data_IF_404700688411
#
_entry.id   IF_404700688411
#
_cell.length_a   1.000
_cell.length_b   1.000
_cell.length_c   1.000
_cell.angle_alpha   90.00
_cell.angle_beta   90.00
_cell.angle_gamma   90.00
#
_symmetry.space_group_name_H-M   'P 1'
#
loop_
_entity.id
_entity.type
_entity.pdbx_description
1 polymer ?
#
# COMPACT_ATOMS: atom_id res chain seq x y z
N UNK A 1 -25.73 18.04 20.28
CA UNK A 1 -27.02 18.83 19.80
C UNK A 1 -26.94 19.88 19.06
N UNK A 2 -25.46 20.84 19.14
CA UNK A 2 -25.38 22.25 18.14
C UNK A 2 -25.45 21.13 16.44
N UNK A 3 -24.83 20.12 16.53
CA UNK A 3 -24.67 19.18 15.12
C UNK A 3 -26.27 19.38 14.69
N UNK A 4 -27.16 18.30 15.06
CA UNK A 4 -28.55 18.24 14.42
C UNK A 4 -28.97 19.73 14.47
N UNK A 5 -28.79 21.19 15.29
CA UNK A 5 -29.50 22.05 14.87
C UNK A 5 -28.98 22.95 14.18
N UNK A 6 -27.75 22.80 13.45
CA UNK A 6 -27.38 23.68 12.09
C UNK A 6 -27.29 22.76 11.13
N UNK A 7 -27.74 21.15 11.01
CA UNK A 7 -28.31 20.08 10.04
C UNK A 7 -29.76 20.96 9.83
N UNK A 8 -30.80 20.78 10.55
CA UNK A 8 -31.80 20.93 10.29
C UNK A 8 -32.14 22.62 9.87
N UNK A 9 -31.27 23.71 10.46
CA UNK A 9 -31.29 25.08 10.22
C UNK A 9 -30.74 25.16 8.14
N UNK A 10 -30.06 24.39 7.81
CA UNK A 10 -29.29 24.18 6.66
C UNK A 10 -30.39 23.68 5.74
N UNK A 11 -30.96 22.48 5.97
CA UNK A 11 -32.09 21.99 5.30
C UNK A 11 -33.44 22.70 5.33
N UNK A 12 -33.56 23.69 6.05
CA UNK A 12 -34.81 24.04 6.19
C UNK A 12 -34.94 25.47 5.42
N UNK A 13 -33.33 25.89 5.15
CA UNK A 13 -33.16 26.91 4.79
C UNK A 13 -32.95 26.63 2.93
N UNK A 14 -32.70 25.97 2.46
CA UNK A 14 -32.44 25.09 1.37
C UNK A 14 -33.91 24.51 0.61
N UNK A 15 -34.28 24.10 1.54
CA UNK A 15 -35.95 23.59 1.04
C UNK A 15 -36.87 25.05 1.11
N UNK A 16 -36.59 26.13 1.93
CA UNK A 16 -37.11 27.16 2.11
C UNK A 16 -37.48 28.46 1.28
N UNK A 17 -36.07 28.30 0.17
CA UNK A 17 -35.27 28.96 -1.17
C UNK A 17 -36.44 28.22 -2.15
N UNK A 18 -36.67 26.79 -2.02
CA UNK A 18 -36.97 26.00 -3.38
C UNK A 18 -38.61 26.40 -3.02
N UNK A 19 -39.26 26.30 -2.53
CA UNK A 19 -40.70 27.12 -2.11
C UNK A 19 -41.08 28.18 -2.57
N UNK A 20 -39.83 29.14 -2.21
CA UNK A 20 -40.43 30.40 -2.19
C UNK A 20 -39.68 30.41 -3.99
N UNK A 21 -39.13 29.95 -4.95
CA UNK A 21 -39.26 29.84 -6.25
C UNK A 21 -40.30 29.22 -6.74
N UNK A 22 -40.71 27.94 -6.44
CA UNK A 22 -42.02 27.62 -6.72
C UNK A 22 -42.71 28.34 -6.83
N UNK A 23 -43.24 29.15 -5.39
CA UNK A 23 -44.43 30.00 -5.34
C UNK A 23 -44.49 31.38 -6.06
N UNK A 24 -43.35 31.79 -6.51
CA UNK A 24 -43.88 32.64 -7.87
C UNK A 24 -43.78 31.63 -9.19
N UNK A 25 -44.23 31.06 -9.21
CA UNK A 25 -44.72 30.14 -10.31
C UNK A 25 -46.38 29.80 -10.21
N UNK A 26 -46.64 30.25 -9.28
CA UNK A 26 -48.25 29.80 -9.26
C UNK A 26 -48.45 28.71 -8.68
N UNK A 27 -47.56 27.97 -7.96
CA UNK A 27 -47.65 26.58 -7.34
C UNK A 27 -47.56 26.42 -6.26
N UNK A 28 -48.39 26.69 -5.29
CA UNK A 28 -48.87 26.74 -3.96
C UNK A 28 -47.62 26.44 -3.62
N UNK A 29 -46.52 26.67 -2.53
CA UNK A 29 -45.45 27.24 -1.28
C UNK A 29 -45.13 25.91 -1.24
N UNK A 30 -46.83 25.10 -0.31
CA UNK A 30 -45.99 23.97 0.45
C UNK A 30 -45.97 22.81 -0.19
N UNK A 31 -46.48 22.59 -1.04
CA UNK A 31 -46.17 20.99 -2.11
C UNK A 31 -44.71 21.24 -2.39
N UNK A 32 -43.73 22.05 -3.27
CA UNK A 32 -42.39 21.76 -3.46
C UNK A 32 -41.66 22.20 -2.45
N UNK A 33 -41.89 22.46 -1.01
CA UNK A 33 -41.24 22.78 0.08
C UNK A 33 -41.50 20.95 0.69
N UNK A 34 -42.35 20.49 1.05
CA UNK A 34 -41.70 19.03 0.81
C UNK A 34 -41.32 18.21 0.29
N UNK A 35 -41.94 18.63 -1.04
CA UNK A 35 -41.12 17.48 -1.69
C UNK A 35 -39.08 17.95 -1.77
N UNK A 36 -38.71 18.54 -1.37
CA UNK A 36 -37.84 19.16 -1.42
C UNK A 36 -36.96 18.82 0.10
N UNK A 37 -36.87 18.79 0.83
CA UNK A 37 -37.00 18.10 2.12
C UNK A 37 -36.83 16.24 2.23
N UNK A 38 -37.79 15.83 1.98
CA UNK A 38 -37.91 14.39 1.46
C UNK A 38 -36.70 13.83 0.37
N UNK A 39 -36.71 15.02 -0.59
CA UNK A 39 -35.24 14.75 -1.53
C UNK A 39 -33.86 14.68 -0.96
N UNK A 40 -34.12 16.03 -0.09
CA UNK A 40 -32.59 16.20 0.66
C UNK A 40 -32.09 15.12 1.88
N UNK A 41 -33.26 14.40 2.48
CA UNK A 41 -33.13 13.33 3.22
C UNK A 41 -32.66 12.19 2.77
N UNK A 42 -33.20 11.94 1.32
CA UNK A 42 -32.65 10.72 0.65
C UNK A 42 -31.11 10.92 -0.18
N UNK A 43 -31.06 12.13 -0.59
CA UNK A 43 -29.55 12.31 -1.19
C UNK A 43 -28.52 12.60 -0.34
N UNK A 44 -28.86 12.99 1.09
CA UNK A 44 -27.93 12.43 2.02
C UNK A 44 -27.94 11.42 3.04
N UNK A 45 -28.76 10.47 2.76
CA UNK A 45 -28.44 9.12 2.71
C UNK A 45 -27.66 8.28 1.72
N UNK A 46 -27.82 8.30 0.77
CA UNK A 46 -26.99 8.03 -0.68
C UNK A 46 -25.42 8.71 0.30
N UNK A 47 -25.29 9.84 0.08
CA UNK A 47 -24.23 10.48 0.31
C UNK A 47 -23.45 9.84 1.53
N UNK A 48 -23.90 9.60 2.44
CA UNK A 48 -23.62 9.24 3.67
C UNK A 48 -22.80 7.82 3.55
N UNK A 49 -23.53 6.88 2.55
CA UNK A 49 -23.46 5.46 2.56
C UNK A 49 -22.35 5.29 1.63
N UNK A 50 -22.27 6.31 0.82
CA UNK A 50 -20.94 6.59 -0.05
C UNK A 50 -19.66 6.69 0.67
N UNK A 51 -19.76 7.74 1.19
CA UNK A 51 -18.54 8.27 1.76
C UNK A 51 -18.24 7.39 2.68
N UNK A 52 -19.35 6.90 3.76
CA UNK A 52 -18.68 5.95 4.55
C UNK A 52 -18.02 4.63 3.68
N UNK A 53 -18.53 3.57 2.51
CA UNK A 53 -17.67 3.25 1.95
C UNK A 53 -16.51 3.79 0.89
N UNK A 54 -16.32 4.77 0.95
CA UNK A 54 -15.13 4.78 0.41
C UNK A 54 -13.89 5.31 1.71
N UNK A 55 -14.63 5.47 2.36
CA UNK A 55 -13.46 5.89 3.90
C UNK A 55 -12.92 4.10 4.49
N UNK A 56 -13.88 3.16 4.43
CA UNK A 56 -14.05 1.92 4.35
C UNK A 56 -12.63 0.92 3.75
N UNK A 57 -12.99 1.16 2.20
CA UNK A 57 -12.21 0.87 1.44
C UNK A 57 -10.30 1.52 1.42
N UNK A 58 -10.38 2.66 1.83
CA UNK A 58 -9.08 3.51 1.80
C UNK A 58 -8.55 2.59 3.13
N UNK A 59 -9.22 2.51 4.39
CA UNK A 59 -8.72 2.11 5.45
C UNK A 59 -8.12 0.31 5.91
N UNK A 60 -8.36 -0.53 4.37
CA UNK A 60 -8.35 -1.57 4.03
C UNK A 60 -7.34 -1.49 3.78
N UNK A 61 -6.78 -0.83 2.53
CA UNK A 61 -5.97 -0.44 1.61
C UNK A 61 -4.67 0.04 2.74
N UNK A 62 -4.98 0.50 3.41
CA UNK A 62 -3.41 1.04 3.77
C UNK A 62 -3.12 0.14 4.92
N UNK A 63 -4.01 -0.64 5.47
CA UNK A 63 -4.32 -2.25 6.35
C UNK A 63 -3.08 -2.81 5.50
N UNK A 64 -3.52 -3.10 4.01
CA UNK A 64 -3.26 -4.14 3.35
C UNK A 64 -1.85 -3.71 2.92
N UNK A 65 -1.29 -2.40 2.81
CA UNK A 65 0.22 -2.15 2.52
C UNK A 65 0.60 -2.47 3.34
N UNK A 66 0.63 -1.71 4.89
CA UNK A 66 1.25 -2.08 6.02
C UNK A 66 1.62 -4.13 5.93
N UNK A 67 0.29 -4.56 5.80
CA UNK A 67 0.65 -6.04 5.77
C UNK A 67 1.45 -6.46 4.73
N UNK A 68 1.55 -6.09 3.61
CA UNK A 68 2.48 -5.98 2.36
C UNK A 68 3.87 -5.91 2.89
N UNK A 69 4.20 -4.73 3.56
CA UNK A 69 5.18 -4.07 3.98
C UNK A 69 5.67 -5.08 4.90
N UNK A 70 5.25 -5.41 6.11
CA UNK A 70 5.63 -6.51 7.12
C UNK A 70 5.62 -7.45 6.47
N UNK A 71 5.11 -8.38 5.15
CA UNK A 71 5.45 -9.69 4.97
C UNK A 71 6.88 -9.67 4.31
N UNK A 72 7.06 -8.31 3.23
CA UNK A 72 8.41 -7.94 2.36
C UNK A 72 9.88 -8.78 4.11
N UNK A 73 9.58 -8.37 4.81
CA UNK A 73 10.76 -8.29 6.57
C UNK A 73 10.34 -9.22 7.07
N UNK A 74 9.46 -10.28 6.70
CA UNK A 74 9.56 -11.44 7.19
C UNK A 74 10.45 -12.43 6.52
N UNK A 75 11.38 -12.93 8.22
CA UNK A 75 12.00 -14.04 7.92
C UNK A 75 11.58 -15.49 8.18
N UNK A 76 11.86 -16.60 7.58
CA UNK A 76 11.46 -17.65 7.98
C UNK A 76 12.36 -18.36 8.86
N UNK A 77 12.23 -18.60 10.49
CA UNK A 77 13.60 -18.81 11.10
C UNK A 77 13.30 -20.31 12.00
N UNK A 78 13.64 -20.68 12.17
CA UNK A 78 13.11 -22.72 13.16
C UNK A 78 13.62 -21.97 14.21
N UNK A 79 12.35 -22.77 15.43
CA UNK A 79 12.30 -22.56 16.58
C UNK A 79 13.56 -22.96 17.29
N UNK A 80 14.52 -22.54 17.88
CA UNK A 80 15.52 -22.86 18.96
C UNK A 80 15.15 -24.22 19.92
N UNK A 81 13.49 -24.26 20.43
CA UNK A 81 13.35 -25.40 20.86
C UNK A 81 12.34 -26.78 20.10
N UNK A 82 11.82 -26.35 19.62
CA UNK A 82 10.81 -27.78 18.71
C UNK A 82 10.71 -27.44 16.88
N UNK A 83 11.65 -26.59 16.75
CA UNK A 83 12.33 -26.34 15.53
C UNK A 83 11.58 -26.79 14.08
N UNK A 84 10.17 -25.88 14.63
CA UNK A 84 9.43 -25.82 13.73
C UNK A 84 9.70 -24.23 12.79
N UNK A 85 9.61 -24.14 11.64
CA UNK A 85 9.80 -22.68 11.09
C UNK A 85 8.39 -21.86 11.72
N UNK A 86 8.35 -20.73 11.74
CA UNK A 86 7.84 -19.57 12.02
C UNK A 86 8.23 -18.33 10.85
N UNK A 87 7.29 -17.95 10.70
CA UNK A 87 7.36 -16.94 9.30
C UNK A 87 7.53 -15.30 11.17
N UNK A 88 8.87 -15.11 10.84
CA UNK A 88 8.53 -13.89 11.71
C UNK A 88 9.13 -12.24 11.37
N UNK A 89 8.53 -11.12 11.72
CA UNK A 89 8.55 -9.90 10.83
C UNK A 89 9.89 -9.30 11.97
N UNK A 90 11.21 -9.07 10.97
CA UNK A 90 12.21 -8.96 12.14
C UNK A 90 12.39 -7.10 11.11
N UNK A 91 13.01 -6.88 12.30
CA UNK A 91 13.15 -5.12 12.54
C UNK A 91 14.70 -4.94 12.89
N UNK A 92 15.19 -3.79 11.75
CA UNK A 92 16.61 -3.56 12.51
C UNK A 92 16.94 -2.23 13.70
N UNK A 93 15.52 -1.81 14.17
CA UNK A 93 15.18 -0.36 15.10
C UNK A 93 14.74 -1.25 16.63
N UNK A 94 14.51 -2.44 16.69
CA UNK A 94 14.14 -3.00 18.00
C UNK A 94 15.01 -4.71 18.45
N UNK A 95 15.21 -4.97 19.39
CA UNK A 95 15.20 -6.12 19.71
C UNK A 95 14.47 -7.41 19.22
N UNK A 96 14.91 -8.43 18.59
CA UNK A 96 13.78 -9.25 17.36
C UNK A 96 13.83 -10.60 18.09
N UNK A 97 13.01 -10.53 19.88
CA UNK A 97 12.19 -11.49 20.03
C UNK A 97 11.04 -12.12 19.40
N UNK A 98 10.80 -13.34 19.26
CA UNK A 98 9.66 -14.09 19.42
C UNK A 98 8.91 -15.28 19.95
N UNK A 99 7.67 -15.55 20.57
CA UNK A 99 7.19 -16.63 20.56
C UNK A 99 6.74 -17.34 19.70
N UNK A 100 7.34 -18.75 19.69
CA UNK A 100 6.90 -19.83 18.79
C UNK A 100 5.51 -20.23 18.96
N UNK A 101 4.57 -20.16 17.94
CA UNK A 101 3.18 -20.43 17.91
C UNK A 101 2.61 -21.94 18.12
N UNK A 102 4.06 -22.89 17.89
CA UNK A 102 3.96 -24.57 18.35
C UNK A 102 3.89 -24.39 19.99
N UNK A 103 4.72 -24.13 20.67
CA UNK A 103 5.43 -24.34 21.77
C UNK A 103 5.41 -23.09 22.79
N UNK A 104 4.86 -22.12 22.34
CA UNK A 104 4.92 -21.09 23.41
C UNK A 104 6.26 -20.64 23.82
N UNK A 105 7.65 -20.72 23.66
CA UNK A 105 8.75 -20.75 24.34
C UNK A 105 9.13 -19.48 23.00
N UNK A 106 9.72 -18.46 24.03
CA UNK A 106 10.61 -17.26 23.36
C UNK A 106 11.92 -17.70 23.02
N UNK A 107 12.15 -16.98 22.03
CA UNK A 107 13.23 -17.17 20.90
C UNK A 107 13.79 -15.94 20.61
N UNK A 108 15.03 -15.53 20.89
CA UNK A 108 15.36 -14.06 20.18
C UNK A 108 16.31 -14.60 18.77
N UNK A 109 16.21 -13.42 17.73
CA UNK A 109 16.74 -13.18 16.37
C UNK A 109 17.81 -12.51 16.36
N UNK A 110 19.21 -12.93 15.68
CA UNK A 110 20.38 -12.36 15.73
C UNK A 110 20.41 -12.33 14.28
N UNK A 111 20.55 -11.27 14.05
CA UNK A 111 20.95 -10.36 12.41
C UNK A 111 22.61 -10.25 12.16
N UNK A 112 23.08 -11.53 11.23
CA UNK A 112 24.46 -10.79 10.91
C UNK A 112 24.35 -9.94 9.55
N UNK A 113 24.64 -9.07 9.04
CA UNK A 113 24.72 -8.13 7.78
C UNK A 113 26.48 -8.73 7.03
N UNK A 114 26.40 -9.06 6.02
CA UNK A 114 27.58 -9.30 5.18
C UNK A 114 27.20 -8.51 3.87
N UNK A 115 28.65 -7.87 3.87
CA UNK A 115 28.49 -7.07 2.73
C UNK A 115 28.92 -8.22 1.70
N UNK A 116 28.54 -8.03 0.20
CA UNK A 116 29.19 -8.81 -1.03
C UNK A 116 29.13 -7.78 -1.74
N UNK A 117 30.08 -8.03 -2.71
CA UNK A 117 30.29 -7.62 -3.91
C UNK A 117 29.06 -7.86 -5.20
N UNK A 118 28.43 -7.11 -6.00
CA UNK A 118 27.31 -7.45 -7.02
C UNK A 118 28.36 -7.29 -8.30
N UNK A 119 28.88 -8.27 -8.50
CA UNK A 119 29.34 -8.46 -10.46
C UNK A 119 28.21 -7.95 -11.39
N UNK A 120 27.94 -6.80 -12.23
CA UNK A 120 27.55 -6.87 -13.10
C UNK A 120 27.73 -7.94 -14.71
N UNK A 121 27.27 -8.68 -14.70
CA UNK A 121 27.95 -9.70 -15.81
C UNK A 121 28.13 -8.51 -17.21
N UNK A 122 29.34 -8.89 -17.65
CA UNK A 122 29.66 -8.13 -19.25
C UNK A 122 29.16 -8.09 -20.26
N UNK A 123 28.29 -7.91 -20.88
CA UNK A 123 27.56 -8.41 -21.71
C UNK A 123 29.12 -8.13 -22.98
N UNK A 124 29.43 -9.48 -23.26
CA UNK A 124 30.48 -8.94 -24.20
C UNK A 124 30.08 -10.72 -25.25
N UNK A 125 30.01 -10.51 -26.05
CA UNK A 125 29.56 -11.37 -27.27
C UNK A 125 30.78 -12.11 -27.30
N UNK A 126 30.43 -13.56 -27.95
CA UNK A 126 31.38 -14.46 -27.00
C UNK A 126 32.56 -14.54 -28.81
N UNK A 127 32.50 -13.50 -29.31
CA UNK A 127 33.53 -12.94 -30.20
C UNK A 127 34.72 -12.52 -29.98
N UNK A 128 34.50 -12.01 -28.68
CA UNK A 128 36.08 -11.00 -28.25
C UNK A 128 36.72 -11.61 -27.49
N UNK A 129 37.16 -13.26 -26.92
CA UNK A 129 37.84 -13.93 -26.83
C UNK A 129 39.03 -14.21 -27.64
N UNK A 130 39.20 -14.10 -28.59
CA UNK A 130 40.27 -14.49 -29.76
C UNK A 130 41.03 -13.31 -30.40
N UNK A 131 41.02 -12.08 -29.91
CA UNK A 131 41.66 -11.13 -30.62
C UNK A 131 43.36 -11.09 -29.42
N UNK A 132 43.51 -12.36 -29.64
CA UNK A 132 44.84 -12.65 -29.04
C UNK A 132 45.97 -11.53 -29.06
N UNK A 133 46.25 -10.57 -28.06
CA UNK A 133 46.99 -9.53 -27.93
C UNK A 133 48.01 -9.66 -29.02
N UNK A 134 47.93 -8.41 -29.29
CA UNK A 134 49.40 -7.94 -30.76
C UNK A 134 50.59 -8.85 -30.37
N UNK A 135 50.93 -8.38 -29.51
CA UNK A 135 52.36 -8.74 -28.89
C UNK A 135 52.37 -9.90 -28.73
N UNK A 136 51.34 -11.30 -28.75
CA UNK A 136 51.59 -12.72 -28.78
C UNK A 136 52.04 -12.91 -30.37
N UNK A 137 50.64 -12.60 -31.26
CA UNK A 137 50.97 -13.02 -32.49
C UNK A 137 52.68 -13.07 -33.06
N UNK A 138 53.18 -11.31 -32.98
CA UNK A 138 54.13 -10.79 -33.01
C UNK A 138 55.04 -11.64 -32.65
N UNK A 139 55.19 -12.62 -31.68
CA UNK A 139 56.40 -13.35 -31.06
C UNK A 139 56.01 -14.54 -32.10
N UNK A 140 54.82 -15.06 -32.25
CA UNK A 140 54.77 -16.76 -32.99
C UNK A 140 55.48 -16.29 -34.63
N UNK A 141 54.92 -15.07 -35.06
CA UNK A 141 55.67 -15.24 -36.34
C UNK A 141 56.96 -15.28 -36.64
N UNK A 142 57.83 -14.45 -35.67
CA UNK A 142 58.84 -14.07 -35.44
C UNK A 142 59.90 -15.75 -35.57
N UNK A 143 58.90 -16.60 -34.06
CA UNK A 143 59.28 -18.34 -34.18
C UNK A 143 59.16 -19.22 -35.49
N UNK A 144 58.20 -18.50 -36.47
CA UNK A 144 57.79 -19.46 -37.39
C UNK A 144 58.99 -19.10 -38.91
N UNK A 145 59.39 -17.85 -38.98
CA UNK A 145 60.76 -17.57 -40.15
C UNK A 145 62.03 -18.28 -39.82
N UNK A 146 62.58 -18.65 -38.99
CA UNK A 146 63.57 -19.58 -38.43
C UNK A 146 63.70 -20.90 -39.37
#
# INVERSE_FOLDING_TARGET
MFILIRSLLITGAVSGIVGTTFWSLDQGFLKPFVLSIILQFIGFWIFNTISQRIFSIKERQLENERIAEFSKQGVEVDCAYCKTTNLVPVRFDVDNDFECINCGKPNAIYIGVTVTQKTTPLNVSPLMINTLNPDEQNAIDKLSSE
#
